data_IF_460867159988
#
_entry.id   IF_460867159988
#
_cell.length_a   1.000
_cell.length_b   1.000
_cell.length_c   1.000
_cell.angle_alpha   90.00
_cell.angle_beta   90.00
_cell.angle_gamma   90.00
#
_symmetry.space_group_name_H-M   'P 1'
#
loop_
_entity.id
_entity.type
_entity.pdbx_description
1 polymer ?
#
# COMPACT_ATOMS: atom_id res chain seq x y z
N UNK A 1 -16.34 2.41 2.46
CA UNK A 1 -16.71 1.17 2.23
C UNK A 1 -17.04 0.61 1.27
N UNK A 2 -16.63 -0.17 0.61
CA UNK A 2 -17.23 -0.91 -1.07
C UNK A 2 -17.07 -2.21 -0.20
N UNK A 3 -18.50 -2.51 -1.24
CA UNK A 3 -18.96 -4.18 -0.96
C UNK A 3 -18.12 -4.82 -2.72
N UNK A 4 -17.27 -6.16 -2.36
CA UNK A 4 -17.21 -6.71 -3.51
C UNK A 4 -18.40 -7.86 -3.50
N UNK A 5 -18.62 -7.73 -4.63
CA UNK A 5 -19.97 -8.79 -5.35
C UNK A 5 -19.15 -9.35 -6.43
N UNK A 6 -19.90 -10.42 -7.10
CA UNK A 6 -20.20 -11.30 -8.11
C UNK A 6 -19.97 -10.05 -9.32
N UNK A 7 -21.04 -8.93 -9.48
CA UNK A 7 -20.38 -8.30 -10.36
C UNK A 7 -19.55 -7.30 -10.37
N UNK A 8 -18.72 -6.87 -9.39
CA UNK A 8 -17.54 -6.33 -8.93
C UNK A 8 -15.92 -7.16 -8.89
N UNK A 9 -16.54 -8.62 -9.45
CA UNK A 9 -15.42 -9.67 -8.10
C UNK A 9 -14.11 -9.42 -9.33
N UNK A 10 -14.46 -9.39 -10.23
CA UNK A 10 -13.19 -8.84 -11.40
C UNK A 10 -12.10 -8.01 -11.41
N UNK A 11 -12.82 -6.91 -10.87
CA UNK A 11 -12.20 -5.65 -10.74
C UNK A 11 -11.17 -5.59 -9.58
N UNK A 12 -11.69 -6.88 -8.55
CA UNK A 12 -11.00 -6.93 -7.20
C UNK A 12 -9.83 -7.99 -7.73
N UNK A 13 -10.37 -8.64 -8.52
CA UNK A 13 -8.90 -9.43 -8.67
C UNK A 13 -7.88 -9.03 -9.66
N UNK A 14 -8.29 -8.06 -10.99
CA UNK A 14 -7.10 -6.76 -11.41
C UNK A 14 -6.39 -6.30 -10.10
N UNK A 15 -7.06 -5.67 -9.27
CA UNK A 15 -6.11 -5.06 -8.33
C UNK A 15 -5.47 -6.01 -7.64
N UNK A 16 -5.76 -7.00 -7.34
CA UNK A 16 -4.56 -7.89 -6.74
C UNK A 16 -3.45 -8.17 -7.25
N UNK A 17 -4.02 -8.62 -9.29
CA UNK A 17 -2.85 -8.42 -9.99
C UNK A 17 -1.77 -7.76 -9.62
N UNK A 18 -1.98 -6.16 -9.97
CA UNK A 18 -1.54 -4.84 -9.86
C UNK A 18 -0.87 -4.56 -8.75
N UNK A 19 -1.29 -5.71 -7.37
CA UNK A 19 -0.72 -5.57 -6.15
C UNK A 19 0.11 -5.99 -6.09
N UNK A 20 0.30 -7.73 -6.66
CA UNK A 20 1.37 -8.63 -7.06
C UNK A 20 2.51 -7.86 -7.61
N UNK A 21 2.03 -7.33 -8.61
CA UNK A 21 3.12 -6.62 -9.72
C UNK A 21 4.30 -5.72 -8.72
N UNK A 22 3.50 -5.11 -8.29
CA UNK A 22 3.87 -3.66 -7.31
C UNK A 22 5.45 -4.16 -6.38
N UNK A 23 4.27 -5.44 -5.74
CA UNK A 23 5.26 -6.37 -4.79
C UNK A 23 6.65 -6.84 -5.17
N UNK A 24 6.35 -7.24 -6.42
CA UNK A 24 7.68 -7.89 -7.26
C UNK A 24 8.57 -6.85 -7.83
N UNK A 25 7.98 -6.44 -8.13
CA UNK A 25 8.92 -4.20 -8.44
C UNK A 25 9.15 -4.01 -7.42
N UNK A 26 8.58 -3.99 -6.35
CA UNK A 26 9.41 -3.49 -4.86
C UNK A 26 10.52 -4.42 -4.47
N UNK A 27 10.48 -5.63 -4.72
CA UNK A 27 11.35 -6.45 -3.67
C UNK A 27 12.83 -7.17 -4.76
N UNK A 28 11.97 -6.87 -6.45
CA UNK A 28 13.36 -7.07 -7.05
C UNK A 28 14.06 -5.87 -7.82
N UNK A 29 12.93 -4.57 -7.82
CA UNK A 29 13.58 -3.43 -8.84
C UNK A 29 14.45 -2.65 -8.11
N UNK A 30 13.65 -2.77 -6.27
CA UNK A 30 14.33 -1.22 -5.93
C UNK A 30 14.77 -1.95 -4.16
N UNK A 31 14.64 -3.18 -4.04
CA UNK A 31 14.87 -3.96 -2.46
C UNK A 31 14.41 -3.43 -1.34
N UNK A 32 13.13 -2.93 -2.00
CA UNK A 32 11.91 -1.84 -0.80
C UNK A 32 11.27 -0.83 -1.31
N UNK A 33 11.01 0.89 -0.84
CA UNK A 33 10.70 1.70 -1.38
C UNK A 33 11.83 2.30 -2.53
N UNK A 34 11.32 2.58 -3.78
CA UNK A 34 12.00 3.00 -4.60
C UNK A 34 11.98 4.37 -4.72
N UNK A 35 12.79 5.18 -5.31
CA UNK A 35 12.66 6.71 -5.52
C UNK A 35 12.24 6.88 -7.38
N UNK A 36 11.43 7.73 -7.56
CA UNK A 36 10.93 7.35 -9.28
C UNK A 36 10.49 6.42 -9.32
N UNK A 37 9.61 5.48 -8.50
CA UNK A 37 9.11 4.39 -9.19
C UNK A 37 7.60 4.76 -9.50
N UNK A 38 7.34 4.34 -10.46
CA UNK A 38 5.61 3.63 -10.80
C UNK A 38 5.28 2.47 -10.02
N UNK A 39 4.40 2.03 -9.02
CA UNK A 39 3.76 1.28 -8.41
C UNK A 39 2.86 0.52 -9.48
N UNK A 40 2.77 1.14 -10.75
CA UNK A 40 1.87 0.38 -11.86
C UNK A 40 0.81 0.12 -10.86
N UNK A 41 -0.66 0.69 -10.43
CA UNK A 41 -1.06 0.60 -9.86
C UNK A 41 -2.16 1.63 -10.37
N UNK A 42 -2.97 1.00 -11.22
CA UNK A 42 -4.49 0.98 -12.00
C UNK A 42 -5.33 1.70 -11.68
N UNK A 43 -5.72 1.63 -10.24
CA UNK A 43 -6.96 1.48 -9.57
C UNK A 43 -6.85 2.30 -8.45
N UNK A 44 -8.16 2.67 -7.89
CA UNK A 44 -8.21 3.89 -6.66
C UNK A 44 -7.78 3.10 -5.46
N UNK A 45 -6.72 2.64 -4.85
CA UNK A 45 -6.74 2.29 -3.77
C UNK A 45 -7.61 2.63 -2.47
N UNK A 46 -8.04 3.50 -2.30
CA UNK A 46 -8.90 3.62 -1.13
C UNK A 46 -10.14 2.98 -1.67
N UNK A 47 -11.13 2.78 -2.97
CA UNK A 47 -11.55 1.66 -3.26
C UNK A 47 -11.82 0.30 -2.60
N UNK A 48 -10.45 -0.12 -2.17
CA UNK A 48 -10.49 -1.72 -1.75
C UNK A 48 -10.01 -1.67 -0.22
N UNK A 49 -9.59 -0.56 0.31
CA UNK A 49 -8.44 -0.33 1.82
C UNK A 49 -9.31 -1.16 2.93
N UNK A 50 -11.01 -0.90 3.02
CA UNK A 50 -11.97 -1.62 3.87
C UNK A 50 -12.57 -2.20 3.21
N UNK A 51 -12.64 -2.23 1.80
CA UNK A 51 -13.73 -3.19 1.57
C UNK A 51 -14.32 -4.42 2.02
N UNK A 52 -15.40 -5.05 1.75
CA UNK A 52 -15.96 -5.91 2.43
C UNK A 52 -16.69 -7.04 1.27
N UNK A 53 -16.82 -8.23 1.54
CA UNK A 53 -17.72 -8.99 0.61
C UNK A 53 -18.66 -9.25 0.82
N UNK A 54 -19.84 -9.62 0.07
CA UNK A 54 -21.24 -10.03 0.13
C UNK A 54 -21.29 -11.30 0.38
N UNK A 55 -19.79 -12.29 0.57
CA UNK A 55 -20.09 -13.67 0.63
C UNK A 55 -19.91 -14.26 -0.27
N UNK A 56 -20.38 -13.84 -1.37
CA UNK A 56 -20.59 -14.72 -2.60
C UNK A 56 -19.24 -14.77 -3.48
N UNK A 57 -18.69 -13.61 -3.22
CA UNK A 57 -17.07 -12.47 -3.98
C UNK A 57 -15.97 -13.95 -2.74
N UNK A 58 -16.23 -15.12 -2.63
CA UNK A 58 -15.24 -15.91 -1.36
C UNK A 58 -13.87 -16.17 -2.07
N UNK A 59 -13.59 -16.09 -3.20
CA UNK A 59 -11.71 -16.16 -3.76
C UNK A 59 -11.08 -14.97 -3.59
N UNK A 60 -11.92 -13.87 -3.22
CA UNK A 60 -10.76 -12.49 -3.01
C UNK A 60 -10.21 -12.84 -1.70
N UNK A 61 -8.74 -12.69 -1.75
CA UNK A 61 -7.79 -12.18 -0.67
C UNK A 61 -8.40 -11.11 -0.65
N UNK A 62 -8.68 -10.81 0.61
CA UNK A 62 -9.28 -9.54 1.23
C UNK A 62 -8.00 -8.78 1.97
N UNK A 63 -7.28 -10.16 2.69
CA UNK A 63 -5.96 -9.43 3.30
C UNK A 63 -5.34 -9.15 2.57
N UNK A 64 -4.50 -9.70 1.98
CA UNK A 64 -3.73 -9.05 0.46
C UNK A 64 -4.08 -8.06 -0.60
N UNK A 65 -5.72 -8.00 -0.67
CA UNK A 65 -5.90 -6.41 -1.12
C UNK A 65 -6.11 -5.31 -0.57
N UNK A 66 -6.37 -5.49 0.93
CA UNK A 66 -6.26 -4.35 1.72
C UNK A 66 -5.00 -3.90 2.14
N UNK A 67 -4.43 -5.12 2.64
CA UNK A 67 -2.56 -4.90 2.95
C UNK A 67 -1.84 -3.95 1.97
N UNK A 68 -2.07 -4.35 0.10
CA UNK A 68 -2.07 -3.57 -0.82
C UNK A 68 -2.10 -2.63 -1.16
N UNK A 69 -3.31 -2.30 -1.03
CA UNK A 69 -3.55 -0.99 -1.21
C UNK A 69 -2.95 0.09 -0.05
N UNK A 70 -2.74 -0.04 1.19
CA UNK A 70 -2.18 0.62 2.44
C UNK A 70 -0.81 0.86 2.27
N UNK A 71 0.13 -0.24 1.09
CA UNK A 71 1.21 -0.04 0.60
C UNK A 71 1.21 0.90 -0.56
N UNK A 72 0.68 0.72 -1.09
CA UNK A 72 0.47 1.14 -2.47
C UNK A 72 0.16 3.11 -2.09
N UNK A 73 -0.92 3.38 -1.39
CA UNK A 73 -1.06 4.58 -0.54
C UNK A 73 0.53 5.45 0.08
N UNK A 74 0.98 4.74 0.77
CA UNK A 74 2.18 5.03 1.50
C UNK A 74 3.31 5.17 0.04
N UNK A 75 3.20 4.57 -0.55
CA UNK A 75 4.27 4.30 -1.99
C UNK A 75 3.63 5.59 -2.69
N UNK A 76 2.97 6.24 -2.32
CA UNK A 76 2.67 7.75 -3.10
C UNK A 76 2.83 8.78 -2.30
N UNK A 77 2.71 8.62 -0.74
CA UNK A 77 3.86 9.47 -0.24
C UNK A 77 5.09 9.55 -0.28
N UNK A 78 5.59 8.29 -0.28
CA UNK A 78 7.33 8.39 -0.19
C UNK A 78 7.52 8.63 -1.55
N UNK A 79 7.37 8.36 -2.78
CA UNK A 79 6.73 9.11 -4.09
C UNK A 79 7.27 10.62 -3.89
N UNK A 80 5.80 11.07 -3.84
CA UNK A 80 5.73 12.39 -4.10
C UNK A 80 7.17 13.02 -2.59
N UNK A 81 6.79 12.73 -0.99
CA UNK A 81 7.98 13.30 -0.54
C UNK A 81 9.37 13.88 -1.08
N UNK A 82 9.47 12.47 -1.60
CA UNK A 82 11.06 11.96 -2.25
C UNK A 82 11.02 13.23 -3.46
N UNK A 83 10.69 13.34 -4.61
CA UNK A 83 10.58 13.89 -5.41
C UNK A 83 9.76 15.58 -5.06
N UNK A 84 8.98 15.55 -4.74
CA UNK A 84 8.36 16.96 -4.69
C UNK A 84 8.70 18.37 -3.52
N UNK A 85 9.86 17.15 -2.64
CA UNK A 85 10.10 17.76 -1.51
C UNK A 85 9.55 18.54 -0.23
N UNK A 86 7.74 18.09 -0.58
CA UNK A 86 6.55 18.64 -0.01
C UNK A 86 5.89 17.92 -0.13
N UNK A 87 4.64 17.93 1.11
CA UNK A 87 3.30 17.41 0.92
C UNK A 87 2.00 18.14 0.68
N UNK A 88 2.51 19.26 1.56
CA UNK A 88 1.38 20.36 1.86
C UNK A 88 0.85 20.71 0.52
N UNK A 89 -0.18 20.98 0.29
CA UNK A 89 -1.15 21.27 -0.97
C UNK A 89 -1.15 20.63 -1.85
N UNK A 90 -0.51 19.44 -2.34
CA UNK A 90 -0.32 18.34 -3.39
C UNK A 90 -1.89 17.83 -3.06
N UNK A 91 -3.04 17.98 -4.18
CA UNK A 91 -4.18 17.89 -4.50
C UNK A 91 -4.10 16.37 -4.91
N UNK A 92 -3.17 15.90 -5.24
CA UNK A 92 -3.53 14.32 -5.07
C UNK A 92 -3.33 13.76 -4.06
N UNK A 93 -2.61 13.84 -3.45
CA UNK A 93 -2.82 13.35 -1.87
C UNK A 93 -4.10 13.46 -1.14
N UNK A 94 -4.50 14.82 -1.51
CA UNK A 94 -5.67 15.28 -1.21
C UNK A 94 -6.96 14.36 -0.27
N UNK A 95 -7.17 13.05 -1.46
CA UNK A 95 -8.06 12.28 -1.07
C UNK A 95 -7.49 10.85 -0.14
N UNK A 96 -6.05 11.15 0.05
CA UNK A 96 -5.63 10.28 0.98
C UNK A 96 -5.84 10.71 2.48
N UNK A 97 -5.10 11.78 2.69
CA UNK A 97 -5.75 12.83 3.77
C UNK A 97 -6.76 12.77 4.32
N UNK A 98 -7.84 12.69 4.21
CA UNK A 98 -9.41 12.79 4.02
C UNK A 98 -9.61 10.89 4.46
N UNK A 99 -9.01 10.60 3.47
CA UNK A 99 -9.29 9.13 4.16
C UNK A 99 -8.15 8.44 5.44
N UNK A 100 -7.34 9.08 5.44
CA UNK A 100 -6.33 9.08 6.96
C UNK A 100 -6.95 9.88 7.84
N UNK A 101 -7.94 10.51 7.99
CA UNK A 101 -8.62 11.62 8.93
C UNK A 101 -9.72 11.11 9.22
N UNK A 102 -10.21 10.29 8.35
CA UNK A 102 -11.57 9.19 8.55
C UNK A 102 -10.90 8.10 9.24
N UNK A 103 -9.95 7.43 9.55
CA UNK A 103 -9.25 6.27 10.11
C UNK A 103 -8.80 5.14 9.44
N UNK A 104 -9.42 5.70 7.73
CA UNK A 104 -9.56 4.21 6.82
C UNK A 104 -8.54 3.30 6.80
N UNK A 105 -7.29 3.81 7.30
CA UNK A 105 -6.32 3.10 7.19
C UNK A 105 -5.60 2.36 8.76
N UNK A 106 -6.87 2.35 9.81
CA UNK A 106 -6.67 2.38 11.45
C UNK A 106 -6.17 0.68 11.16
N UNK A 107 -6.82 -0.24 10.48
CA UNK A 107 -6.23 -1.94 10.11
C UNK A 107 -4.82 -1.82 10.24
N UNK A 108 -4.04 -0.61 9.19
CA UNK A 108 -2.27 -0.76 8.95
C UNK A 108 -1.95 0.49 10.01
N UNK A 109 -2.40 0.37 11.40
CA UNK A 109 -1.79 1.52 12.68
C UNK A 109 -0.18 1.51 11.87
N UNK A 110 1.00 1.23 11.74
CA UNK A 110 1.78 1.26 11.21
C UNK A 110 2.44 1.74 10.31
N UNK A 111 1.75 1.65 9.07
CA UNK A 111 1.12 2.57 7.69
C UNK A 111 1.18 4.14 7.98
N UNK A 112 -0.14 3.97 8.56
CA UNK A 112 -1.28 5.33 9.22
C UNK A 112 -0.60 5.90 10.27
N UNK A 113 0.77 5.88 11.12
CA UNK A 113 1.92 6.15 12.10
C UNK A 113 2.57 6.60 11.16
N UNK A 114 3.47 6.11 9.82
CA UNK A 114 4.42 6.57 9.51
C UNK A 114 3.82 7.63 8.01
N UNK A 115 2.70 7.38 7.81
CA UNK A 115 1.94 8.48 6.99
C UNK A 115 1.67 9.95 7.56
N UNK A 116 1.32 9.80 8.73
CA UNK A 116 0.79 10.88 9.39
C UNK A 116 2.43 12.07 10.04
N UNK A 117 3.39 11.10 10.29
CA UNK A 117 4.73 11.35 10.93
C UNK A 117 5.25 12.45 9.38
N UNK A 118 5.78 11.51 8.30
CA UNK A 118 5.60 12.35 7.20
C UNK A 118 5.23 13.65 6.81
N UNK A 119 3.83 13.31 6.86
CA UNK A 119 3.01 15.26 6.80
C UNK A 119 3.46 15.72 8.05
N UNK A 120 3.33 15.43 9.19
CA UNK A 120 3.68 16.25 10.03
C UNK A 120 5.49 17.25 9.80
N UNK A 121 6.08 15.91 9.13
CA UNK A 121 7.62 16.44 8.90
C UNK A 121 7.63 17.08 8.19
N UNK A 122 6.95 17.71 6.72
CA UNK A 122 6.78 18.33 5.81
C UNK A 122 7.13 19.94 6.10
N UNK A 123 8.01 20.66 5.19
CA UNK A 123 8.71 19.72 3.67
C UNK A 123 9.88 19.23 4.53
N UNK A 124 10.43 17.99 3.64
CA UNK A 124 11.40 17.27 4.16
C UNK A 124 12.60 17.82 3.75
N UNK A 125 13.14 17.53 5.42
CA UNK A 125 14.73 18.05 5.68
C UNK A 125 15.73 17.68 4.31
N UNK A 126 16.50 18.60 3.97
CA UNK A 126 17.41 18.06 3.09
C UNK A 126 18.82 17.11 3.34
N UNK A 127 18.71 16.61 5.20
CA UNK A 127 19.50 15.34 4.97
C UNK A 127 18.52 14.52 6.07
N UNK A 128 17.57 14.24 5.87
CA UNK A 128 17.15 13.40 6.65
C UNK A 128 16.47 12.11 5.95
N UNK A 129 17.29 10.94 6.15
CA UNK A 129 16.35 9.54 6.05
C UNK A 129 15.70 8.98 6.40
N UNK A 130 15.13 9.90 7.64
CA UNK A 130 14.20 8.99 8.37
C UNK A 130 12.85 8.43 7.40
N UNK A 131 12.56 8.99 6.32
CA UNK A 131 11.92 8.15 5.71
C UNK A 131 12.23 6.74 5.07
N UNK A 132 13.26 6.80 4.74
CA UNK A 132 13.98 5.50 4.23
C UNK A 132 14.07 4.37 5.15
N UNK A 133 14.35 4.92 6.40
CA UNK A 133 14.56 3.92 7.54
C UNK A 133 13.28 3.58 7.99
N UNK A 134 12.13 4.49 7.59
CA UNK A 134 10.88 4.03 8.48
C UNK A 134 9.85 3.18 7.59
N UNK A 135 9.99 3.37 6.41
CA UNK A 135 9.17 2.46 5.44
C UNK A 135 9.96 0.57 5.43
N UNK A 136 11.53 0.38 5.95
CA UNK A 136 11.74 -0.97 5.97
C UNK A 136 11.05 -1.70 6.77
N UNK A 137 10.88 -1.47 7.89
CA UNK A 137 10.00 -2.61 9.04
C UNK A 137 8.27 -2.76 8.03
N UNK A 138 8.09 -1.64 7.55
CA UNK A 138 6.30 -2.20 6.77
C UNK A 138 7.39 -2.87 5.34
N UNK A 139 7.84 -2.86 4.90
CA UNK A 139 8.47 -3.56 3.84
C UNK A 139 8.71 -4.86 4.16
N UNK A 140 9.47 -5.11 4.78
CA UNK A 140 9.85 -6.46 5.32
C UNK A 140 8.10 -6.98 6.35
N UNK A 141 7.49 -6.35 6.76
CA UNK A 141 6.21 -7.36 7.16
C UNK A 141 5.36 -7.47 6.29
N UNK A 142 4.87 -6.41 5.04
CA UNK A 142 3.79 -6.50 3.84
C UNK A 142 4.15 -7.41 2.86
N UNK A 143 5.53 -7.01 2.02
CA UNK A 143 6.02 -7.47 0.80
C UNK A 143 6.78 -8.42 1.18
N UNK A 144 7.97 -8.78 1.90
CA UNK A 144 8.55 -9.60 1.94
C UNK A 144 7.81 -10.58 2.95
N UNK A 145 7.11 -10.72 3.99
CA UNK A 145 6.80 -11.00 4.74
C UNK A 145 5.18 -11.98 3.64
N UNK A 146 4.57 -11.43 2.73
CA UNK A 146 3.87 -12.21 2.00
C UNK A 146 4.64 -13.19 1.08
N UNK A 147 5.82 -12.82 0.48
CA UNK A 147 6.44 -13.87 -0.13
C UNK A 147 7.06 -14.80 0.31
N UNK A 148 7.77 -14.59 1.65
CA UNK A 148 8.01 -15.89 2.32
C UNK A 148 6.78 -16.94 3.37
N UNK A 149 5.53 -16.34 3.26
CA UNK A 149 4.17 -16.84 3.34
C UNK A 149 3.71 -18.01 2.56
N UNK A 150 3.90 -17.28 1.24
CA UNK A 150 3.79 -17.89 -0.19
C UNK A 150 4.95 -19.17 -0.43
N UNK A 151 5.73 -18.82 -0.03
CA UNK A 151 7.07 -20.07 -0.01
C UNK A 151 6.74 -20.76 0.40
N UNK A 152 6.39 -20.84 2.21
CA UNK A 152 6.54 -21.43 3.03
C UNK A 152 4.98 -22.88 2.67
N UNK A 153 4.02 -21.96 2.08
CA UNK A 153 2.38 -22.94 1.61
C UNK A 153 2.71 -23.93 0.93
N UNK A 154 3.92 -24.13 -0.05
CA UNK A 154 4.15 -25.12 -0.92
C UNK A 154 4.10 -26.48 -0.39
N UNK A 155 2.90 -27.14 -0.39
CA UNK A 155 2.36 -28.53 0.03
C UNK A 155 3.25 -29.72 -0.36
N UNK A 156 4.81 -29.38 -0.90
CA UNK A 156 5.65 -30.44 -0.80
C UNK A 156 6.39 -30.70 0.22
N UNK A 157 6.50 -29.86 1.19
CA UNK A 157 7.35 -29.65 2.24
C UNK A 157 6.44 -30.43 2.96
N UNK A 158 6.61 -32.15 3.58
CA UNK A 158 6.41 -32.52 4.38
C UNK A 158 7.80 -34.04 4.33
#
# INVERSE_FOLDING_TARGET
MHTITMSNYEEALEAIRDILLMYVDMAKGYEGFGHNADAGIRFDPLRFIDAETDQKAHYVDLNLLHAGCAIAILFEYYNRWGEEQGLAGNTYLAKYQAALSEGRLGLFSDIEEVIRAAVARDPMPLEDSWFEEAVVPIYRKYVVGFFARLAASDRHRT
#
